data_IF_248194714585
#
_entry.id   IF_248194714585
#
_cell.length_a   1.000
_cell.length_b   1.000
_cell.length_c   1.000
_cell.angle_alpha   90.00
_cell.angle_beta   90.00
_cell.angle_gamma   90.00
#
_symmetry.space_group_name_H-M   'P 1'
#
loop_
_entity.id
_entity.type
_entity.pdbx_description
1 polymer ?
#
# COMPACT_ATOMS: atom_id res chain seq x y z
N UNK A 1 8.35 -25.61 23.58
CA UNK A 1 8.44 -26.82 22.06
C UNK A 1 9.59 -26.38 21.38
N UNK A 2 10.21 -27.52 21.41
CA UNK A 2 11.88 -26.95 20.86
C UNK A 2 11.75 -27.85 19.39
N UNK A 3 11.99 -27.53 18.62
CA UNK A 3 12.18 -28.11 17.50
C UNK A 3 13.24 -28.14 16.55
N UNK A 4 14.29 -29.56 17.29
CA UNK A 4 15.31 -29.87 16.51
C UNK A 4 15.28 -30.51 14.94
N UNK A 5 15.99 -29.73 14.20
CA UNK A 5 15.73 -30.04 12.82
C UNK A 5 16.70 -31.04 13.08
N UNK A 6 16.61 -32.01 12.27
CA UNK A 6 17.31 -33.58 11.88
C UNK A 6 17.90 -33.29 10.58
N UNK A 7 19.23 -33.70 10.27
CA UNK A 7 19.83 -33.43 9.28
C UNK A 7 19.72 -35.20 8.46
N UNK A 8 19.10 -35.15 6.93
CA UNK A 8 19.50 -36.27 6.48
C UNK A 8 19.72 -36.12 5.11
N UNK A 9 21.07 -36.80 5.17
CA UNK A 9 22.21 -36.40 3.86
C UNK A 9 22.06 -37.16 2.46
N UNK A 10 21.20 -36.36 1.42
CA UNK A 10 21.21 -37.30 -0.42
C UNK A 10 22.12 -36.67 -0.75
N UNK A 11 23.15 -36.54 -1.38
CA UNK A 11 23.90 -36.73 -2.75
C UNK A 11 23.26 -36.76 -3.69
N UNK A 12 22.62 -35.83 -4.46
CA UNK A 12 22.12 -35.06 -5.72
C UNK A 12 22.36 -33.37 -5.63
N UNK A 13 23.27 -33.25 -6.65
CA UNK A 13 23.14 -31.67 -7.04
C UNK A 13 22.28 -31.31 -7.68
N UNK A 14 21.06 -31.51 -6.40
CA UNK A 14 20.05 -30.32 -7.22
C UNK A 14 20.66 -28.65 -6.15
N UNK A 15 20.85 -27.80 -6.65
CA UNK A 15 20.34 -26.06 -7.28
C UNK A 15 19.26 -26.63 -6.00
N UNK A 16 18.92 -26.60 -4.77
CA UNK A 16 18.12 -25.96 -3.61
C UNK A 16 18.37 -24.22 -4.01
N UNK A 17 17.70 -23.49 -4.66
CA UNK A 17 17.70 -22.55 -4.38
C UNK A 17 16.80 -22.17 -2.99
N UNK A 18 17.50 -22.31 -1.75
CA UNK A 18 16.72 -21.08 -0.63
C UNK A 18 16.26 -20.03 -0.52
N UNK A 19 15.08 -20.42 -1.28
CA UNK A 19 14.69 -18.90 -1.94
C UNK A 19 14.19 -18.36 0.09
N UNK A 20 14.84 -17.92 0.85
CA UNK A 20 15.19 -17.17 1.75
C UNK A 20 13.91 -16.03 1.56
N UNK A 21 12.98 -15.80 2.99
CA UNK A 21 11.90 -15.31 2.71
C UNK A 21 12.29 -13.71 2.80
N UNK A 22 12.81 -12.82 1.68
CA UNK A 22 13.17 -11.87 1.92
C UNK A 22 12.22 -11.13 2.47
N UNK A 23 11.76 -10.70 3.31
CA UNK A 23 11.12 -9.74 4.25
C UNK A 23 10.47 -8.61 3.65
N UNK A 24 10.15 -8.09 2.53
CA UNK A 24 10.41 -6.88 1.93
C UNK A 24 9.22 -5.99 3.01
N UNK A 25 10.02 -4.86 2.75
CA UNK A 25 10.27 -3.24 3.90
C UNK A 25 8.17 -3.30 3.64
N UNK A 26 7.67 -2.72 4.86
CA UNK A 26 6.75 -2.00 4.51
C UNK A 26 6.44 -0.66 5.18
N UNK A 27 5.36 0.44 4.85
CA UNK A 27 4.65 1.39 4.78
C UNK A 27 3.52 1.23 5.33
N UNK A 28 3.01 2.33 6.42
CA UNK A 28 2.04 2.81 6.59
C UNK A 28 1.60 3.64 6.38
N UNK A 29 0.55 3.58 5.13
CA UNK A 29 -0.14 5.08 4.86
C UNK A 29 -1.63 5.32 5.45
N UNK A 30 -1.80 6.33 6.01
CA UNK A 30 -3.23 6.79 6.67
C UNK A 30 -3.25 7.85 5.81
N UNK A 31 -4.68 8.42 5.69
CA UNK A 31 -5.72 9.81 5.22
C UNK A 31 -6.88 9.90 5.71
N UNK A 32 -7.01 11.16 5.77
CA UNK A 32 -8.41 11.39 6.04
C UNK A 32 -9.49 11.67 4.37
N UNK A 33 -10.62 10.45 4.70
CA UNK A 33 -11.28 10.48 3.17
C UNK A 33 -12.02 11.70 2.98
N UNK A 34 -11.84 12.42 2.09
CA UNK A 34 -12.23 13.35 1.53
C UNK A 34 -13.97 13.45 2.12
N UNK A 35 -14.45 14.75 2.87
CA UNK A 35 -15.79 14.52 2.73
C UNK A 35 -16.81 15.24 1.64
N UNK A 36 -15.86 16.06 0.47
CA UNK A 36 -16.57 16.60 -0.50
C UNK A 36 -16.07 16.17 -1.48
N UNK A 37 -16.94 16.34 -2.83
CA UNK A 37 -16.54 15.64 -4.28
C UNK A 37 -15.88 16.78 -4.70
N UNK A 38 -15.00 16.63 -6.00
CA UNK A 38 -14.38 17.74 -7.07
C UNK A 38 -14.94 19.10 -7.46
N UNK A 39 -16.80 18.93 -7.39
CA UNK A 39 -17.86 19.27 -7.50
C UNK A 39 -18.65 20.01 -6.67
N UNK A 40 -18.15 19.99 -4.97
CA UNK A 40 -18.23 20.53 -4.04
C UNK A 40 -19.53 20.17 -3.01
N UNK A 41 -19.94 19.04 -4.41
CA UNK A 41 -20.80 17.72 -3.35
C UNK A 41 -20.42 17.09 -2.42
N UNK A 42 -21.70 16.91 -1.50
CA UNK A 42 -21.07 16.20 -0.12
C UNK A 42 -21.20 14.60 -1.00
N UNK A 43 -19.51 14.31 -0.29
CA UNK A 43 -18.99 12.78 -0.53
C UNK A 43 -20.24 11.51 -0.22
N UNK A 44 -20.75 11.36 -1.14
CA UNK A 44 -21.53 9.44 -1.11
C UNK A 44 -20.87 9.23 -2.05
N UNK A 45 -20.26 8.76 -2.85
CA UNK A 45 -20.46 8.37 -3.87
C UNK A 45 -19.13 7.47 -4.19
N UNK A 46 -17.55 7.90 -3.51
CA UNK A 46 -16.80 6.92 -3.36
C UNK A 46 -16.83 5.92 -2.85
N UNK A 47 -16.60 4.45 -3.58
CA UNK A 47 -16.56 3.20 -3.45
C UNK A 47 -15.03 2.83 -3.21
N UNK A 48 -14.19 3.40 -3.72
CA UNK A 48 -12.95 2.72 -3.23
C UNK A 48 -11.45 3.92 -3.35
N UNK A 49 -10.32 3.63 -3.15
CA UNK A 49 -9.32 4.73 -3.28
C UNK A 49 -8.10 3.80 -4.21
N UNK A 50 -7.50 4.33 -4.70
CA UNK A 50 -6.08 3.67 -5.19
C UNK A 50 -5.11 4.97 -4.33
N UNK A 51 -4.26 3.71 -3.65
CA UNK A 51 -3.52 4.15 -3.23
C UNK A 51 -1.88 3.92 -4.18
N UNK A 52 -1.27 5.04 -4.71
CA UNK A 52 -0.07 4.65 -5.58
C UNK A 52 1.26 5.34 -4.97
N UNK A 53 1.85 4.37 -5.52
CA UNK A 53 3.50 4.88 -4.68
C UNK A 53 4.43 4.15 -5.63
N UNK A 54 5.66 4.93 -5.46
CA UNK A 54 7.08 5.34 -6.35
C UNK A 54 8.25 5.73 -5.73
N UNK A 55 8.92 4.94 -6.37
CA UNK A 55 10.47 5.25 -5.60
C UNK A 55 10.75 7.08 -6.77
N UNK A 56 9.79 7.57 -7.66
CA UNK A 56 10.03 8.76 -8.24
C UNK A 56 9.17 9.60 -7.69
N UNK A 57 8.92 10.92 -7.57
CA UNK A 57 8.78 11.81 -7.01
C UNK A 57 7.28 12.10 -7.62
N UNK A 58 6.60 11.05 -8.44
CA UNK A 58 5.19 11.66 -8.56
C UNK A 58 5.01 9.87 -9.07
N UNK A 59 4.26 9.75 -8.26
CA UNK A 59 3.63 8.30 -8.41
C UNK A 59 2.08 7.96 -8.71
N UNK A 60 1.71 9.60 -9.12
CA UNK A 60 0.41 9.53 -9.25
C UNK A 60 0.38 10.25 -10.73
N UNK A 61 -0.38 10.40 -11.87
CA UNK A 61 -0.47 9.01 -12.86
C UNK A 61 0.53 7.81 -12.56
N UNK A 62 0.32 6.29 -12.58
CA UNK A 62 1.47 5.95 -13.68
C UNK A 62 2.66 5.42 -12.33
N UNK A 63 2.37 5.03 -11.09
CA UNK A 63 3.51 4.40 -9.82
C UNK A 63 2.39 3.47 -10.16
N UNK A 64 2.73 2.42 -9.17
CA UNK A 64 2.32 0.89 -8.63
C UNK A 64 1.34 1.51 -7.65
N UNK A 65 0.15 0.49 -7.39
CA UNK A 65 -1.21 1.32 -6.76
C UNK A 65 -1.82 -0.32 -6.10
N UNK A 66 -2.22 -0.06 -4.62
CA UNK A 66 -2.97 -0.81 -3.94
C UNK A 66 -4.78 -0.19 -4.05
N UNK A 67 -5.52 -1.22 -4.46
CA UNK A 67 -6.77 -0.53 -3.94
C UNK A 67 -7.99 -1.04 -2.90
N UNK A 68 -7.86 0.22 -2.08
CA UNK A 68 -8.55 0.00 -0.79
C UNK A 68 -9.96 0.19 -0.66
N UNK A 69 -10.85 -0.64 -0.15
CA UNK A 69 -12.55 -0.09 -0.14
C UNK A 69 -12.64 0.88 0.41
N UNK A 70 -13.45 1.73 0.16
CA UNK A 70 -13.99 3.03 1.07
C UNK A 70 -14.92 2.63 2.48
N UNK A 71 -15.12 1.41 2.57
CA UNK A 71 -15.57 1.08 4.18
C UNK A 71 -14.53 0.75 4.78
N UNK A 72 -13.32 0.73 4.22
CA UNK A 72 -11.95 0.56 5.35
C UNK A 72 -11.99 2.40 6.00
N UNK A 73 -12.86 3.20 5.93
CA UNK A 73 -12.94 4.05 6.63
C UNK A 73 -13.41 4.14 7.98
N UNK A 74 -13.02 4.50 8.90
CA UNK A 74 -13.05 4.30 10.45
C UNK A 74 -14.57 5.53 10.67
N UNK A 75 -15.50 4.98 11.12
CA UNK A 75 -16.42 6.19 11.58
C UNK A 75 -16.14 7.22 12.16
N UNK A 76 -16.60 8.14 11.97
CA UNK A 76 -16.09 9.36 13.01
C UNK A 76 -16.11 11.30 12.09
N UNK A 77 -15.61 12.06 12.71
CA UNK A 77 -15.51 13.06 11.98
C UNK A 77 -14.37 13.62 10.83
N UNK A 78 -13.55 12.52 10.87
CA UNK A 78 -12.02 12.78 10.03
C UNK A 78 -11.84 11.74 9.23
N UNK A 79 -13.09 10.31 9.05
CA UNK A 79 -12.93 9.21 8.12
C UNK A 79 -11.81 8.75 7.91
N UNK A 80 -10.87 8.51 8.86
CA UNK A 80 -9.12 7.87 8.49
C UNK A 80 -9.40 6.64 8.07
N UNK A 81 -8.46 6.42 7.14
CA UNK A 81 -8.36 5.22 5.90
C UNK A 81 -6.97 4.49 6.32
N UNK A 82 -6.50 3.75 6.40
CA UNK A 82 -5.28 3.76 6.50
C UNK A 82 -5.07 2.04 5.68
N UNK A 83 -3.90 1.66 5.43
CA UNK A 83 -3.30 0.47 4.39
C UNK A 83 -1.79 0.10 4.95
N UNK A 84 -1.33 -0.44 4.66
CA UNK A 84 -0.09 -1.00 5.20
C UNK A 84 0.13 -1.77 3.74
N UNK A 85 1.47 -1.10 2.82
CA UNK A 85 2.17 -1.59 1.81
C UNK A 85 3.25 -2.59 2.09
N UNK A 86 3.47 -3.64 1.46
CA UNK A 86 4.19 -4.49 1.30
C UNK A 86 5.46 -5.21 0.84
N UNK A 87 6.18 -5.68 0.77
CA UNK A 87 7.15 -6.53 -0.68
C UNK A 87 8.02 -4.90 -0.96
N UNK A 88 7.91 -4.15 -0.36
CA UNK A 88 8.97 -3.12 -0.95
C UNK A 88 10.68 -3.42 -0.42
N UNK A 89 11.24 -2.13 -0.75
CA UNK A 89 12.81 -2.10 -0.33
C UNK A 89 12.78 -1.81 0.71
N UNK A 90 13.35 -2.19 2.11
CA UNK A 90 14.07 -1.58 3.14
C UNK A 90 14.55 -0.93 2.71
N UNK A 91 14.56 0.29 3.84
CA UNK A 91 15.01 1.78 3.39
C UNK A 91 15.01 2.73 2.24
N UNK A 92 14.51 1.90 1.40
CA UNK A 92 14.32 2.95 0.51
C UNK A 92 12.86 3.79 0.27
N UNK A 93 13.39 4.92 -0.14
CA UNK A 93 12.61 6.25 -0.42
C UNK A 93 11.39 5.86 -1.50
N UNK A 94 10.40 5.69 -0.87
CA UNK A 94 8.81 5.68 -1.70
C UNK A 94 8.41 7.38 -1.57
N UNK A 95 7.16 7.40 -2.45
CA UNK A 95 7.03 8.41 -2.84
C UNK A 95 5.46 7.61 -2.77
N UNK A 96 4.01 8.66 -2.31
CA UNK A 96 2.67 8.38 -1.69
C UNK A 96 1.78 9.17 -2.41
N UNK A 97 1.02 8.93 -3.03
CA UNK A 97 -0.42 10.03 -3.65
C UNK A 97 -1.83 8.98 -3.59
N UNK A 98 -2.87 9.52 -3.08
CA UNK A 98 -3.96 8.89 -3.01
C UNK A 98 -4.92 9.59 -3.88
N UNK A 99 -5.83 8.25 -4.87
CA UNK A 99 -6.82 8.79 -5.33
C UNK A 99 -8.42 8.16 -5.12
N UNK A 100 -9.15 9.13 -5.15
CA UNK A 100 -10.42 8.31 -4.77
C UNK A 100 -11.48 8.02 -6.12
N UNK A 101 -12.29 6.89 -5.93
CA UNK A 101 -12.78 6.06 -7.23
C UNK A 101 -14.62 6.03 -6.98
N UNK A 102 -14.84 6.54 -7.56
CA UNK A 102 -16.95 6.58 -7.27
C UNK A 102 -16.93 5.31 -8.01
N UNK A 103 -18.38 5.02 -7.79
CA UNK A 103 -18.93 4.09 -8.64
C UNK A 103 -19.53 3.83 -9.82
N UNK A 104 -18.89 4.35 -10.64
CA UNK A 104 -19.25 5.12 -12.15
C UNK A 104 -17.39 4.66 -12.69
N UNK A 105 -16.58 4.59 -11.61
CA UNK A 105 -15.05 4.37 -12.13
C UNK A 105 -14.33 6.17 -12.26
N UNK A 106 -15.02 6.74 -11.98
CA UNK A 106 -14.26 7.92 -12.26
C UNK A 106 -13.61 8.42 -11.03
N UNK A 107 -12.66 8.68 -11.59
CA UNK A 107 -11.37 9.16 -10.49
C UNK A 107 -11.51 11.00 -9.80
N UNK A 108 -10.79 11.17 -8.76
CA UNK A 108 -10.34 12.41 -8.13
C UNK A 108 -9.02 12.86 -8.98
N UNK A 109 -8.94 14.14 -8.86
CA UNK A 109 -7.35 14.36 -8.51
C UNK A 109 -6.36 14.13 -7.52
N UNK A 110 -5.22 13.47 -7.79
CA UNK A 110 -4.37 13.17 -7.04
C UNK A 110 -3.90 14.10 -5.63
N UNK A 111 -3.94 13.53 -4.77
CA UNK A 111 -3.52 14.28 -3.22
C UNK A 111 -2.23 14.66 -3.51
N UNK A 112 -1.83 15.54 -2.49
CA UNK A 112 -0.58 15.98 -2.10
C UNK A 112 0.37 14.97 -2.35
N UNK A 113 1.69 14.89 -2.83
CA UNK A 113 2.57 13.44 -2.61
C UNK A 113 3.34 13.73 -0.91
N UNK A 114 3.21 12.65 -0.41
CA UNK A 114 3.95 12.37 0.36
C UNK A 114 5.24 11.12 0.56
N UNK A 115 6.16 11.42 1.39
CA UNK A 115 7.39 10.00 1.13
C UNK A 115 7.79 9.87 2.60
N UNK A 116 8.26 8.76 2.17
CA UNK A 116 8.61 8.32 3.50
C UNK A 116 9.49 7.03 3.12
N UNK A 117 10.82 5.79 4.04
CA UNK A 117 11.75 5.30 3.47
C UNK A 117 10.35 4.10 4.46
N UNK A 118 10.71 2.87 3.32
CA UNK A 118 9.99 1.74 3.78
C UNK A 118 11.22 1.07 5.09
N UNK A 119 10.36 0.91 6.07
CA UNK A 119 10.80 0.43 7.17
C UNK A 119 10.95 -1.83 7.25
N UNK A 120 11.93 -2.01 7.73
CA UNK A 120 12.02 -3.30 7.85
C UNK A 120 10.69 -4.00 8.76
N UNK A 121 9.70 -5.23 8.25
CA UNK A 121 8.41 -5.30 9.09
C UNK A 121 8.37 -5.79 10.59
#
# INVERSE_FOLDING_TARGET
MTLRCRSTVVLVAVALVVAGCASGGVLQVSWSAPTVNADGSPRTDATSYLVYYSTKNSPCPGGSFVRVGASAARSGPDQTVSVQLTGLNPGELYYVAVVAVNSHGVWSGCSATMSARARRP
#
